data_IF_385093044352
#
_entry.id   IF_385093044352
#
_cell.length_a   1.000
_cell.length_b   1.000
_cell.length_c   1.000
_cell.angle_alpha   90.00
_cell.angle_beta   90.00
_cell.angle_gamma   90.00
#
_symmetry.space_group_name_H-M   'P 1'
#
loop_
_entity.id
_entity.type
_entity.pdbx_description
1 polymer ?
#
# COMPACT_ATOMS: atom_id res chain seq x y z
N UNK A 1 -1.73 20.78 -17.96
CA UNK A 1 -0.96 19.81 -17.01
C UNK A 1 -1.71 19.57 -16.42
N UNK A 2 -1.57 18.22 -15.93
CA UNK A 2 -2.34 17.29 -15.20
C UNK A 2 -2.51 18.06 -13.75
N UNK A 3 -1.79 18.51 -12.77
CA UNK A 3 -2.33 19.57 -11.27
C UNK A 3 -2.37 20.78 -11.98
N UNK A 4 -2.85 21.14 -13.02
CA UNK A 4 -3.99 22.32 -13.82
C UNK A 4 -5.44 21.80 -13.98
N UNK A 5 -5.70 20.64 -14.09
CA UNK A 5 -7.27 20.00 -14.30
C UNK A 5 -7.81 20.14 -13.29
N UNK A 6 -9.44 20.41 -13.51
CA UNK A 6 -10.40 21.02 -12.44
C UNK A 6 -10.17 19.86 -11.13
N UNK A 7 -9.80 18.41 -11.50
CA UNK A 7 -10.00 17.52 -10.35
C UNK A 7 -8.90 17.72 -9.03
N UNK A 8 -7.70 18.82 -9.50
CA UNK A 8 -6.95 18.95 -8.55
C UNK A 8 -7.11 20.46 -7.99
N UNK A 9 -8.27 21.61 -8.52
CA UNK A 9 -8.00 22.42 -8.61
C UNK A 9 -9.75 23.35 -7.97
N UNK A 10 -10.72 22.13 -8.30
CA UNK A 10 -11.98 22.43 -7.73
C UNK A 10 -12.09 22.39 -6.41
N UNK A 11 -12.36 23.93 -5.46
CA UNK A 11 -12.61 24.15 -4.60
C UNK A 11 -14.04 23.91 -3.83
N UNK A 12 -14.31 23.06 -4.66
CA UNK A 12 -16.07 22.61 -4.63
C UNK A 12 -16.38 21.82 -3.20
N UNK A 13 -17.83 22.25 -2.23
CA UNK A 13 -17.62 21.22 -0.97
C UNK A 13 -17.32 20.03 -1.50
N UNK A 14 -17.09 19.33 -0.61
CA UNK A 14 -16.86 17.34 -0.37
C UNK A 14 -18.26 16.59 -0.75
N UNK A 15 -17.98 16.12 -1.51
CA UNK A 15 -18.91 15.45 -2.69
C UNK A 15 -18.39 14.00 -3.05
N UNK A 16 -18.55 13.00 -2.19
CA UNK A 16 -18.30 11.28 -2.65
C UNK A 16 -18.36 11.04 -3.60
N UNK A 17 -17.91 10.48 -4.45
CA UNK A 17 -18.21 9.63 -5.78
C UNK A 17 -18.85 8.27 -5.11
N UNK A 18 -19.96 8.64 -5.12
CA UNK A 18 -20.81 7.55 -4.86
C UNK A 18 -21.30 6.04 -6.07
N UNK A 19 -21.44 6.87 -7.64
CA UNK A 19 -21.03 6.31 -8.49
C UNK A 19 -19.83 6.39 -9.48
N UNK A 20 -19.03 5.30 -9.15
CA UNK A 20 -17.69 5.47 -9.90
C UNK A 20 -17.17 5.64 -11.66
N UNK A 21 -18.56 5.10 -12.36
CA UNK A 21 -18.91 5.35 -13.86
C UNK A 21 -19.35 6.45 -14.24
N UNK A 22 -20.02 7.75 -13.35
CA UNK A 22 -20.03 9.05 -13.63
C UNK A 22 -18.61 9.62 -13.35
N UNK A 23 -18.19 8.96 -12.51
CA UNK A 23 -16.91 9.88 -12.11
C UNK A 23 -15.50 9.43 -12.98
N UNK A 24 -15.90 8.42 -13.71
CA UNK A 24 -14.61 7.93 -14.48
C UNK A 24 -13.50 9.14 -14.46
N UNK A 25 -13.78 10.56 -14.95
CA UNK A 25 -12.98 11.55 -15.10
C UNK A 25 -11.85 11.71 -13.99
N UNK A 26 -12.77 11.77 -12.79
CA UNK A 26 -12.03 11.72 -11.81
C UNK A 26 -11.11 10.49 -11.03
N UNK A 27 -11.30 9.66 -11.35
CA UNK A 27 -10.54 8.07 -11.53
C UNK A 27 -9.53 8.39 -12.27
N UNK A 28 -9.48 8.71 -13.24
CA UNK A 28 -8.24 9.01 -14.58
C UNK A 28 -7.46 10.12 -14.21
N UNK A 29 -8.05 11.51 -13.65
CA UNK A 29 -7.42 12.46 -12.84
C UNK A 29 -6.86 11.77 -11.89
N UNK A 30 -7.11 10.88 -10.95
CA UNK A 30 -6.24 10.77 -9.63
C UNK A 30 -5.41 9.60 -10.46
N UNK A 31 -5.27 8.74 -11.60
CA UNK A 31 -4.39 7.90 -12.42
C UNK A 31 -3.17 8.78 -12.56
N UNK A 32 -3.88 9.69 -13.54
CA UNK A 32 -2.54 10.63 -14.47
C UNK A 32 -2.04 11.30 -12.90
N UNK A 33 -2.36 12.01 -12.23
CA UNK A 33 -1.62 12.48 -10.89
C UNK A 33 -0.60 11.60 -10.23
N UNK A 34 -1.28 10.48 -10.25
CA UNK A 34 -0.27 9.25 -9.42
C UNK A 34 0.99 8.98 -10.22
N UNK A 35 0.75 9.01 -11.40
CA UNK A 35 1.97 8.42 -12.44
C UNK A 35 2.90 9.53 -12.60
N UNK A 36 2.40 10.51 -12.93
CA UNK A 36 3.24 11.81 -12.68
C UNK A 36 4.06 12.70 -11.31
N UNK A 37 3.30 12.00 -10.33
CA UNK A 37 4.03 11.90 -8.70
C UNK A 37 5.20 10.66 -8.78
N UNK A 38 4.72 9.30 -9.59
CA UNK A 38 5.64 8.28 -9.49
C UNK A 38 6.83 8.47 -10.34
N UNK A 39 6.86 9.08 -11.31
CA UNK A 39 8.01 9.43 -12.35
C UNK A 39 8.64 10.66 -11.60
N UNK A 40 8.47 11.57 -11.37
CA UNK A 40 8.87 12.59 -11.02
C UNK A 40 9.94 12.87 -9.69
N UNK A 41 9.01 11.73 -8.77
CA UNK A 41 9.71 11.18 -7.95
C UNK A 41 11.08 9.93 -8.16
N UNK A 42 11.15 9.00 -9.10
CA UNK A 42 11.82 8.62 -9.41
C UNK A 42 12.85 8.59 -10.46
N UNK A 43 12.12 9.34 -11.62
CA UNK A 43 13.22 9.43 -12.81
C UNK A 43 13.85 11.12 -12.96
N UNK A 44 12.96 11.89 -12.05
CA UNK A 44 13.45 13.38 -11.93
C UNK A 44 14.44 13.50 -11.36
N UNK A 45 14.93 14.71 -11.85
CA UNK A 45 16.28 15.56 -11.09
C UNK A 45 15.97 16.05 -9.91
N UNK A 46 16.48 16.08 -8.56
CA UNK A 46 16.21 16.39 -7.09
C UNK A 46 15.23 17.32 -7.42
N UNK A 47 15.39 18.72 -8.12
CA UNK A 47 14.09 19.73 -7.97
C UNK A 47 12.52 19.11 -8.42
N UNK A 48 12.70 17.99 -9.51
CA UNK A 48 11.45 17.47 -9.25
C UNK A 48 10.91 16.29 -8.39
N UNK A 49 11.99 15.48 -7.98
CA UNK A 49 11.43 14.81 -6.83
C UNK A 49 11.27 15.86 -5.66
N UNK A 50 11.94 16.81 -5.34
CA UNK A 50 10.80 17.72 -4.24
C UNK A 50 9.93 18.19 -4.50
N UNK A 51 9.74 18.98 -5.53
CA UNK A 51 8.56 19.40 -6.10
C UNK A 51 7.02 18.20 -6.17
N UNK A 52 7.24 17.03 -6.40
CA UNK A 52 6.92 15.73 -6.52
C UNK A 52 6.23 15.23 -4.80
N UNK A 53 6.93 15.47 -4.02
CA UNK A 53 6.89 15.16 -2.63
C UNK A 53 6.14 16.38 -1.62
N UNK A 54 6.73 17.63 -2.03
CA UNK A 54 5.96 18.44 -1.06
C UNK A 54 5.00 19.56 -1.69
N UNK A 55 4.60 19.56 -3.10
CA UNK A 55 3.40 19.99 -3.76
C UNK A 55 2.91 19.23 -4.32
N UNK A 56 2.89 18.35 -5.24
CA UNK A 56 1.85 17.35 -6.50
C UNK A 56 1.25 16.18 -5.29
N UNK A 57 2.25 15.64 -4.73
CA UNK A 57 1.73 14.79 -3.89
C UNK A 57 0.91 15.23 -2.60
N UNK A 58 0.49 16.55 -2.16
CA UNK A 58 -0.53 16.73 -1.69
C UNK A 58 -1.88 17.04 -2.16
N UNK A 59 -1.85 17.55 -3.42
CA UNK A 59 -2.94 17.98 -4.30
C UNK A 59 -3.34 16.62 -4.94
N UNK A 60 -2.68 15.48 -4.54
CA UNK A 60 -3.07 14.26 -5.33
C UNK A 60 -3.71 13.63 -3.58
N UNK A 61 -3.46 13.84 -2.45
CA UNK A 61 -3.92 13.50 -1.69
C UNK A 61 -5.37 13.90 -0.69
N UNK A 62 -5.09 15.59 -1.70
CA UNK A 62 -6.23 16.27 -1.55
C UNK A 62 -7.75 15.90 -2.56
N UNK A 63 -7.35 15.41 -3.74
CA UNK A 63 -8.18 14.72 -4.71
C UNK A 63 -8.75 13.79 -4.42
N UNK A 64 -7.68 12.60 -3.84
CA UNK A 64 -8.22 11.38 -3.92
C UNK A 64 -9.60 11.29 -1.82
N UNK A 65 -8.87 12.48 -0.96
CA UNK A 65 -10.08 13.22 0.26
C UNK A 65 -11.31 13.07 -1.01
N UNK A 66 -11.23 14.33 -1.93
CA UNK A 66 -12.44 14.92 -2.27
C UNK A 66 -13.38 13.97 -3.40
N UNK A 67 -12.45 12.81 -4.03
CA UNK A 67 -13.37 11.31 -4.44
C UNK A 67 -14.13 10.57 -3.04
N UNK A 68 -13.86 10.95 -2.17
CA UNK A 68 -14.15 10.14 -0.82
C UNK A 68 -13.58 8.57 -0.72
N UNK A 69 -12.56 8.66 0.39
CA UNK A 69 -11.70 7.37 0.56
C UNK A 69 -12.81 6.07 0.69
N UNK A 70 -14.26 6.55 1.76
CA UNK A 70 -14.92 5.64 1.96
C UNK A 70 -15.73 4.95 1.15
N UNK A 71 -15.97 5.74 -0.16
CA UNK A 71 -16.49 5.16 -0.66
C UNK A 71 -16.36 4.13 -1.72
N UNK A 72 -14.56 4.10 -1.91
CA UNK A 72 -13.85 3.15 -2.89
C UNK A 72 -14.17 2.00 -2.11
N UNK A 73 -15.34 0.95 -2.53
CA UNK A 73 -15.62 0.30 -2.11
C UNK A 73 -16.03 -0.71 -3.47
N UNK A 74 -16.50 -2.31 -3.12
CA UNK A 74 -16.58 -3.28 -3.85
C UNK A 74 -18.60 -3.28 -3.65
N UNK A 75 -19.44 -3.49 -4.36
CA UNK A 75 -20.68 -4.00 -3.93
C UNK A 75 -20.96 -5.21 -3.63
N UNK A 76 -21.94 -5.90 -3.08
CA UNK A 76 -21.95 -7.40 -2.74
C UNK A 76 -22.46 -8.06 -3.84
N UNK A 77 -21.24 -8.96 -4.59
CA UNK A 77 -21.46 -9.81 -5.43
C UNK A 77 -21.57 -11.10 -5.12
N UNK A 78 -22.01 -11.33 -4.31
CA UNK A 78 -22.58 -12.75 -3.64
C UNK A 78 -23.62 -13.17 -3.91
N UNK A 79 -24.50 -12.61 -4.78
CA UNK A 79 -26.09 -12.68 -5.33
C UNK A 79 -26.00 -12.63 -6.57
N UNK A 80 -25.10 -12.62 -7.61
CA UNK A 80 -25.32 -12.54 -9.11
C UNK A 80 -25.52 -13.85 -9.06
N UNK A 81 -26.68 -14.04 -9.55
CA UNK A 81 -27.08 -15.68 -9.69
C UNK A 81 -26.62 -16.28 -11.25
N UNK A 82 -26.56 -14.88 -12.65
CA UNK A 82 -26.16 -15.44 -13.93
C UNK A 82 -25.39 -14.37 -13.92
N UNK A 83 -24.19 -15.18 -14.87
CA UNK A 83 -23.34 -13.94 -15.65
C UNK A 83 -23.52 -13.08 -16.65
N UNK A 84 -24.94 -12.96 -16.67
CA UNK A 84 -25.85 -12.31 -17.79
C UNK A 84 -25.81 -11.13 -16.33
N UNK A 85 -25.66 -10.43 -15.30
CA UNK A 85 -26.30 -9.72 -14.35
C UNK A 85 -25.26 -8.89 -13.76
N UNK A 86 -23.80 -9.35 -14.37
CA UNK A 86 -22.55 -8.83 -13.96
C UNK A 86 -22.63 -7.63 -14.53
N UNK A 87 -22.31 -6.53 -14.01
CA UNK A 87 -21.97 -4.86 -14.62
C UNK A 87 -20.61 -5.14 -14.26
N UNK A 88 -19.81 -4.98 -15.28
CA UNK A 88 -18.51 -5.38 -15.89
C UNK A 88 -18.06 -3.86 -15.29
N UNK A 89 -18.60 -2.66 -15.82
CA UNK A 89 -18.33 -1.77 -15.85
C UNK A 89 -18.39 -1.02 -14.88
N UNK A 90 -19.55 -0.79 -13.94
CA UNK A 90 -19.50 -0.65 -12.36
C UNK A 90 -17.81 -1.45 -11.39
N UNK A 91 -17.80 -2.41 -12.04
CA UNK A 91 -16.79 -3.43 -10.86
C UNK A 91 -15.84 -2.61 -11.39
N UNK A 92 -15.50 -2.35 -12.65
CA UNK A 92 -14.08 -2.09 -12.80
C UNK A 92 -13.72 -0.66 -12.43
N UNK A 93 -14.40 0.12 -13.07
CA UNK A 93 -14.63 1.64 -12.18
C UNK A 93 -14.12 1.55 -10.68
N UNK A 94 -15.04 0.37 -9.96
CA UNK A 94 -14.77 0.86 -8.24
C UNK A 94 -13.42 -0.09 -8.17
N UNK A 95 -13.31 -0.79 -8.73
CA UNK A 95 -11.71 -1.76 -8.70
C UNK A 95 -10.52 -0.47 -8.92
N UNK A 96 -10.46 0.43 -9.98
CA UNK A 96 -9.48 1.51 -10.10
C UNK A 96 -9.73 2.34 -9.24
N UNK A 97 -10.72 2.61 -8.84
CA UNK A 97 -10.91 3.79 -8.18
C UNK A 97 -10.47 3.55 -6.53
N UNK A 98 -10.37 1.74 -6.08
CA UNK A 98 -9.76 1.44 -5.41
C UNK A 98 -8.65 1.47 -5.00
N UNK A 99 -7.78 1.05 -6.33
CA UNK A 99 -6.25 0.61 -6.00
C UNK A 99 -5.62 1.84 -6.61
N UNK A 100 -6.11 2.83 -6.93
CA UNK A 100 -5.17 4.28 -6.85
C UNK A 100 -5.31 5.12 -5.75
N UNK A 101 -6.64 4.78 -4.71
CA UNK A 101 -6.48 5.50 -3.38
C UNK A 101 -5.54 4.05 -2.44
N UNK A 102 -5.69 2.69 -2.85
CA UNK A 102 -4.69 1.86 -1.87
C UNK A 102 -3.01 2.34 -2.47
N UNK A 103 -2.69 2.84 -3.81
CA UNK A 103 -1.51 3.07 -4.80
C UNK A 103 -1.01 4.62 -3.85
N UNK A 104 -1.60 5.73 -3.91
CA UNK A 104 -1.77 6.84 -3.10
C UNK A 104 -0.96 6.88 -1.97
N UNK A 105 -1.94 5.75 -0.66
CA UNK A 105 -1.48 5.18 0.17
C UNK A 105 -0.11 4.74 0.65
N UNK A 106 0.45 3.66 -0.66
CA UNK A 106 1.57 2.87 -0.53
C UNK A 106 2.11 3.92 -1.29
N UNK A 107 2.38 4.70 -1.53
CA UNK A 107 3.46 6.15 -2.18
C UNK A 107 3.75 6.61 -0.72
N UNK A 108 2.57 7.20 -0.52
CA UNK A 108 2.60 8.05 0.99
C UNK A 108 3.63 7.77 2.00
N UNK A 109 3.32 6.14 2.29
CA UNK A 109 4.19 5.26 3.20
C UNK A 109 6.21 5.06 2.50
N UNK A 110 6.09 5.08 1.19
CA UNK A 110 7.08 5.40 0.89
C UNK A 110 7.78 6.54 0.84
N UNK A 111 7.78 7.63 0.99
CA UNK A 111 8.31 8.76 1.58
C UNK A 111 8.51 8.47 2.95
N UNK A 112 7.93 7.80 3.99
CA UNK A 112 8.44 7.92 5.41
C UNK A 112 9.60 6.64 5.41
N UNK A 113 9.64 5.77 4.72
CA UNK A 113 10.66 4.52 4.41
C UNK A 113 12.08 5.46 3.68
N UNK A 114 11.68 6.57 2.67
CA UNK A 114 12.46 6.80 1.93
C UNK A 114 13.49 7.97 2.09
N UNK A 115 13.00 9.39 2.60
CA UNK A 115 12.53 10.49 2.72
C UNK A 115 12.58 11.06 4.15
N UNK A 116 11.85 10.30 5.33
CA UNK A 116 11.39 10.30 6.70
C UNK A 116 10.75 11.12 6.81
N UNK A 117 9.58 11.53 6.09
CA UNK A 117 8.41 12.22 5.67
C UNK A 117 7.33 11.97 6.65
N UNK A 118 7.06 12.64 7.58
CA UNK A 118 5.78 12.56 8.32
C UNK A 118 4.75 11.70 6.85
N UNK A 119 4.24 10.61 7.36
CA UNK A 119 2.70 10.51 6.37
C UNK A 119 1.72 11.22 6.76
N UNK A 120 0.77 11.28 5.37
CA UNK A 120 0.02 12.57 4.84
C UNK A 120 -1.24 11.86 5.17
N UNK A 121 -1.06 10.90 4.76
CA UNK A 121 -2.39 9.83 5.10
C UNK A 121 -2.78 8.77 6.53
N UNK A 122 -3.67 8.93 7.20
CA UNK A 122 -3.74 7.97 8.29
C UNK A 122 -4.13 6.30 8.16
N UNK A 123 -3.80 5.41 8.66
CA UNK A 123 -4.66 4.19 8.69
C UNK A 123 -6.06 4.22 8.75
N UNK A 124 -6.22 4.43 9.93
CA UNK A 124 -7.57 4.82 10.09
C UNK A 124 -8.15 5.40 9.10
N UNK A 125 -7.70 6.46 8.21
CA UNK A 125 -8.60 7.16 7.01
C UNK A 125 -9.09 6.34 6.22
N UNK A 126 -7.96 4.65 5.77
CA UNK A 126 -8.07 3.84 5.01
C UNK A 126 -9.83 2.80 5.21
N UNK A 127 -10.47 3.49 4.96
CA UNK A 127 -12.05 2.76 5.16
C UNK A 127 -12.37 2.14 3.69
N UNK A 128 -11.86 2.63 2.32
CA UNK A 128 -11.89 1.64 1.65
C UNK A 128 -11.78 0.16 1.31
N UNK A 129 -12.50 -0.53 0.62
CA UNK A 129 -12.04 -1.78 0.11
C UNK A 129 -10.67 -2.26 -0.22
N UNK A 130 -10.26 -3.67 0.43
CA UNK A 130 -8.83 -3.46 -0.36
C UNK A 130 -9.03 -4.14 -1.37
N UNK A 131 -8.12 -3.94 -2.45
CA UNK A 131 -7.96 -4.43 -4.08
C UNK A 131 -7.91 -6.03 -3.87
N UNK A 132 -8.99 -6.61 -4.84
CA UNK A 132 -9.26 -7.52 -5.09
C UNK A 132 -8.23 -8.41 -5.87
N UNK A 133 -7.67 -9.68 -5.81
CA UNK A 133 -6.84 -10.45 -6.43
C UNK A 133 -6.69 -9.68 -8.05
N UNK A 134 -5.40 -9.55 -8.53
CA UNK A 134 -5.05 -8.92 -9.78
C UNK A 134 -5.28 -10.11 -11.07
N UNK A 135 -6.09 -11.34 -10.96
CA UNK A 135 -6.67 -12.26 -11.52
C UNK A 135 -8.27 -11.57 -11.59
N UNK A 136 -8.82 -11.12 -10.99
CA UNK A 136 -9.90 -10.26 -11.47
C UNK A 136 -9.99 -9.25 -12.09
N UNK A 137 -8.68 -8.45 -11.73
CA UNK A 137 -8.94 -7.00 -12.42
C UNK A 137 -8.11 -6.94 -13.93
N UNK A 138 -7.40 -7.87 -13.90
CA UNK A 138 -6.46 -8.10 -15.35
C UNK A 138 -7.55 -9.46 -15.97
N UNK A 139 -8.85 -9.58 -15.80
CA UNK A 139 -9.70 -10.30 -16.82
C UNK A 139 -9.67 -9.76 -18.12
N UNK A 140 -9.92 -10.07 -19.36
CA UNK A 140 -9.75 -10.04 -20.07
C UNK A 140 -10.92 -9.52 -21.19
N UNK A 141 -12.50 -10.30 -20.66
CA UNK A 141 -14.13 -9.99 -20.68
C UNK A 141 -14.46 -9.96 -19.30
N UNK A 142 -15.79 -9.61 -19.05
CA UNK A 142 -16.57 -9.22 -18.70
C UNK A 142 -16.95 -11.04 -18.38
N UNK A 143 -17.24 -12.21 -18.87
CA UNK A 143 -17.44 -13.19 -18.15
C UNK A 143 -16.35 -13.99 -17.56
N UNK A 144 -15.20 -13.47 -17.86
CA UNK A 144 -14.21 -14.10 -17.34
C UNK A 144 -13.98 -13.45 -16.12
N UNK A 145 -14.03 -12.27 -15.67
CA UNK A 145 -14.00 -11.39 -14.37
C UNK A 145 -15.02 -12.39 -13.57
N UNK A 146 -16.27 -12.30 -13.84
CA UNK A 146 -17.36 -12.98 -12.96
C UNK A 146 -17.15 -14.28 -12.34
N UNK A 147 -16.68 -14.92 -13.79
CA UNK A 147 -15.89 -16.14 -12.93
C UNK A 147 -14.64 -16.24 -11.78
N UNK A 148 -13.43 -15.60 -12.35
CA UNK A 148 -13.15 -14.84 -11.20
C UNK A 148 -13.73 -14.58 -10.04
N UNK A 149 -14.24 -13.63 -10.03
CA UNK A 149 -14.88 -13.42 -8.80
C UNK A 149 -15.75 -14.56 -7.86
N UNK A 150 -16.74 -15.29 -8.71
CA UNK A 150 -17.58 -16.21 -8.04
C UNK A 150 -16.29 -17.68 -7.71
N UNK A 151 -15.54 -17.63 -8.05
CA UNK A 151 -14.12 -18.48 -7.91
C UNK A 151 -13.61 -17.78 -6.43
N UNK A 152 -13.21 -16.83 -6.18
CA UNK A 152 -12.75 -15.82 -5.28
C UNK A 152 -13.98 -16.15 -3.64
N UNK A 153 -14.68 -15.38 -4.44
CA UNK A 153 -15.85 -15.76 -3.24
C UNK A 153 -16.34 -16.62 -2.44
N UNK A 154 -16.62 -17.58 -3.18
CA UNK A 154 -16.61 -19.66 -3.07
C UNK A 154 -15.88 -20.07 -1.90
N UNK A 155 -14.62 -19.13 -2.36
CA UNK A 155 -13.40 -19.92 -1.13
C UNK A 155 -13.24 -18.70 -0.07
N UNK A 156 -14.12 -17.61 -0.17
CA UNK A 156 -13.95 -16.67 0.81
C UNK A 156 -14.76 -15.98 1.83
N UNK A 157 -16.03 -17.03 2.11
CA UNK A 157 -17.12 -16.52 2.42
C UNK A 157 -17.26 -15.20 3.77
N UNK A 158 -15.83 -14.53 4.73
CA UNK A 158 -15.91 -13.97 5.20
C UNK A 158 -14.99 -12.72 5.60
N UNK A 159 -14.63 -12.64 4.69
CA UNK A 159 -13.31 -11.62 4.02
C UNK A 159 -13.03 -10.66 2.92
N UNK A 160 -13.82 -10.97 1.79
CA UNK A 160 -13.73 -10.60 0.52
C UNK A 160 -13.86 -8.80 0.71
N UNK A 161 -14.86 -8.37 1.69
CA UNK A 161 -15.00 -7.07 1.54
C UNK A 161 -14.47 -6.42 2.83
N UNK A 162 -12.88 -6.68 3.06
CA UNK A 162 -12.49 -5.80 4.98
C UNK A 162 -11.85 -4.40 3.72
N UNK A 163 -12.12 -3.69 4.79
CA UNK A 163 -11.49 -2.73 4.42
C UNK A 163 -10.00 -2.80 5.01
N UNK A 164 -9.13 -2.17 4.31
CA UNK A 164 -7.67 -2.24 4.57
C UNK A 164 -7.56 -1.52 6.25
N UNK A 165 -8.23 -0.54 6.45
CA UNK A 165 -8.12 -0.18 8.17
C UNK A 165 -8.13 -1.49 8.97
N UNK A 166 -9.46 -1.98 8.36
CA UNK A 166 -9.38 -3.30 9.68
C UNK A 166 -9.01 -4.33 8.91
N UNK A 167 -8.18 -5.09 7.71
CA UNK A 167 -7.45 -5.89 7.78
C UNK A 167 -6.09 -5.88 8.67
N UNK A 168 -5.54 -4.37 8.35
CA UNK A 168 -4.62 -3.54 9.40
C UNK A 168 -4.93 -4.20 10.78
N UNK A 169 -5.43 -3.82 11.30
CA UNK A 169 -5.82 -4.19 12.61
C UNK A 169 -6.26 -5.52 13.20
N UNK A 170 -6.31 -6.07 11.73
CA UNK A 170 -6.32 -8.12 12.47
C UNK A 170 -4.91 -8.26 12.03
N UNK A 171 -4.42 -7.28 11.72
CA UNK A 171 -2.51 -8.03 11.33
C UNK A 171 -1.46 -7.46 12.79
N UNK A 172 -2.06 -6.29 13.65
CA UNK A 172 -2.01 -6.33 15.05
C UNK A 172 -2.51 -7.14 16.23
N UNK A 173 -3.16 -7.87 15.60
CA UNK A 173 -3.47 -9.11 16.62
C UNK A 173 -2.93 -10.26 17.21
N UNK A 174 -2.94 -10.67 18.28
CA UNK A 174 -1.74 -11.49 18.36
C UNK A 174 -2.08 -12.60 17.48
N UNK A 175 -3.15 -13.16 17.65
CA UNK A 175 -3.56 -14.17 15.96
C UNK A 175 -4.51 -13.79 15.75
N UNK A 176 -3.68 -14.16 14.25
CA UNK A 176 -4.89 -13.85 13.19
C UNK A 176 -5.52 -14.80 12.70
N UNK A 177 -6.81 -14.91 12.82
CA UNK A 177 -7.71 -16.12 12.42
C UNK A 177 -7.04 -16.99 11.23
N UNK A 178 -7.21 -18.12 10.83
CA UNK A 178 -6.35 -19.00 10.00
C UNK A 178 -7.19 -18.51 8.73
N UNK A 179 -8.84 -19.17 8.75
CA UNK A 179 -9.26 -18.81 7.50
C UNK A 179 -9.55 -17.31 7.01
N UNK A 180 -9.34 -15.82 8.18
CA UNK A 180 -9.22 -14.88 7.57
C UNK A 180 -7.70 -14.72 6.60
N UNK A 181 -6.71 -15.49 7.21
CA UNK A 181 -5.17 -15.35 6.42
C UNK A 181 -5.37 -16.37 4.91
N UNK A 182 -5.88 -17.05 5.18
CA UNK A 182 -6.46 -17.89 3.76
C UNK A 182 -6.88 -16.72 2.59
N UNK A 183 -7.93 -16.23 3.20
CA UNK A 183 -8.61 -15.37 2.49
C UNK A 183 -7.31 -13.84 2.04
N UNK A 184 -6.75 -13.57 2.69
CA UNK A 184 -6.09 -12.58 2.75
C UNK A 184 -4.50 -12.99 1.55
N UNK A 185 -3.99 -14.44 1.88
CA UNK A 185 -3.39 -14.76 0.87
C UNK A 185 -3.69 -14.58 -0.55
N UNK A 186 -4.82 -14.68 -1.10
CA UNK A 186 -5.46 -14.98 -2.37
C UNK A 186 -5.98 -13.32 -2.74
N UNK A 187 -5.36 -12.05 -1.72
CA UNK A 187 -5.35 -10.54 -2.30
C UNK A 187 -3.80 -10.59 -2.67
N UNK A 188 -2.92 -11.52 -2.68
CA UNK A 188 -1.66 -10.97 -3.62
C UNK A 188 -0.55 -10.16 -2.78
N UNK A 189 0.79 -9.86 -3.89
CA UNK A 189 1.66 -9.49 -3.15
C UNK A 189 1.42 -7.97 -3.18
N UNK A 190 0.39 -7.47 -4.03
CA UNK A 190 0.15 -6.12 -3.55
C UNK A 190 -0.77 -5.62 -2.44
N UNK A 191 -1.13 -6.63 -1.77
CA UNK A 191 -2.25 -6.49 -0.74
C UNK A 191 -1.06 -6.72 0.34
N UNK A 192 -0.33 -7.91 0.40
CA UNK A 192 1.23 -7.69 1.67
C UNK A 192 1.89 -6.77 1.71
N UNK A 193 2.51 -6.28 0.14
CA UNK A 193 3.37 -4.69 0.25
C UNK A 193 2.51 -3.56 1.22
N UNK A 194 0.86 -3.42 0.63
CA UNK A 194 0.29 -2.13 1.19
C UNK A 194 0.51 -2.52 2.76
N UNK A 195 0.33 -3.32 3.46
CA UNK A 195 0.29 -3.86 4.82
C UNK A 195 1.77 -3.50 5.57
N UNK A 196 3.19 -4.43 4.84
CA UNK A 196 4.30 -3.76 5.57
C UNK A 196 4.52 -2.45 5.48
N UNK A 197 3.46 -1.24 4.65
CA UNK A 197 4.01 -0.39 4.00
C UNK A 197 3.25 0.54 5.64
N UNK A 198 1.58 0.31 5.52
CA UNK A 198 1.16 0.18 7.15
C UNK A 198 1.76 0.19 8.59
N UNK A 199 2.65 -0.63 8.49
CA UNK A 199 3.94 -0.99 8.99
C UNK A 199 4.65 0.49 9.56
N UNK A 200 5.47 0.41 8.33
CA UNK A 200 6.41 1.83 8.22
C UNK A 200 5.87 2.79 8.73
N UNK A 201 4.64 3.25 8.65
CA UNK A 201 3.63 4.41 9.12
C UNK A 201 3.46 4.43 10.57
N UNK A 202 3.30 3.30 11.34
CA UNK A 202 3.17 3.13 12.72
C UNK A 202 4.17 3.32 13.25
N UNK A 203 5.57 2.25 12.38
CA UNK A 203 6.73 2.74 13.53
C UNK A 203 7.71 4.06 13.35
N UNK A 204 7.16 4.71 12.58
CA UNK A 204 7.19 6.37 12.35
C UNK A 204 6.76 7.12 13.39
N UNK A 205 5.19 6.68 13.32
CA UNK A 205 4.11 7.74 14.32
C UNK A 205 4.58 6.85 16.07
N UNK A 206 5.35 6.21 16.34
CA UNK A 206 5.99 5.36 17.79
C UNK A 206 7.22 5.74 17.88
N UNK A 207 7.85 5.92 17.08
CA UNK A 207 8.97 6.34 16.77
C UNK A 207 8.92 8.30 17.50
N UNK A 208 8.23 9.09 16.53
CA UNK A 208 8.10 10.41 17.30
C UNK A 208 6.95 11.00 18.34
N UNK A 209 6.51 10.06 18.82
CA UNK A 209 5.05 9.65 20.20
C UNK A 209 6.06 10.42 21.29
N UNK A 210 5.31 10.99 21.93
CA UNK A 210 6.32 11.36 23.17
C UNK A 210 6.00 10.55 24.51
N UNK A 211 5.09 9.56 24.20
CA UNK A 211 4.58 8.52 25.12
C UNK A 211 5.77 7.35 25.18
N UNK A 212 5.47 6.70 26.48
CA UNK A 212 6.90 5.82 26.18
C UNK A 212 6.89 4.21 25.64
N UNK A 213 8.19 4.11 25.36
CA UNK A 213 8.57 2.73 24.36
C UNK A 213 7.14 1.33 24.44
N UNK A 214 6.59 1.34 25.66
CA UNK A 214 6.11 -0.17 25.92
C UNK A 214 4.72 -0.49 24.64
N UNK A 215 4.65 0.45 23.70
CA UNK A 215 3.76 0.26 22.89
C UNK A 215 3.89 -0.63 21.69
N UNK A 216 4.81 -1.59 21.16
CA UNK A 216 5.37 -2.28 20.26
C UNK A 216 4.75 -3.03 20.03
N UNK A 217 3.90 -3.79 20.72
CA UNK A 217 2.97 -5.42 20.96
C UNK A 217 2.36 -5.55 19.70
N UNK A 218 1.47 -4.59 19.37
CA UNK A 218 0.65 -4.64 17.96
C UNK A 218 1.41 -4.07 17.04
N UNK A 219 2.77 -3.63 16.81
CA UNK A 219 3.66 -3.93 15.70
C UNK A 219 4.57 -5.31 15.42
N UNK A 220 4.72 -5.46 16.38
CA UNK A 220 5.10 -7.01 16.89
C UNK A 220 4.33 -8.33 15.69
N UNK A 221 3.69 -7.97 16.74
CA UNK A 221 2.35 -8.92 15.88
C UNK A 221 1.86 -8.79 14.57
N UNK A 222 2.21 -7.26 14.08
CA UNK A 222 1.64 -7.22 12.94
C UNK A 222 2.78 -7.57 11.74
N UNK A 223 3.66 -7.49 12.22
CA UNK A 223 5.23 -7.82 11.77
C UNK A 223 5.08 -9.75 11.52
N UNK A 224 4.96 -10.66 12.47
CA UNK A 224 4.74 -11.55 12.60
C UNK A 224 3.42 -12.60 12.15
N UNK A 225 2.23 -11.79 12.38
CA UNK A 225 0.88 -12.09 10.99
C UNK A 225 1.36 -11.69 9.47
N UNK A 226 2.38 -10.81 8.97
CA UNK A 226 2.94 -10.47 8.15
C UNK A 226 3.69 -11.76 7.50
N UNK A 227 4.41 -12.20 8.07
CA UNK A 227 5.35 -13.51 7.91
C UNK A 227 4.77 -14.58 7.23
N UNK A 228 4.14 -15.00 8.14
CA UNK A 228 3.09 -16.17 7.96
C UNK A 228 2.19 -15.93 7.08
N UNK A 229 1.59 -14.62 6.73
CA UNK A 229 0.87 -14.41 5.19
C UNK A 229 1.26 -14.83 4.26
N UNK A 230 2.81 -14.22 4.29
CA UNK A 230 3.52 -14.32 3.30
C UNK A 230 4.09 -15.59 2.96
N UNK A 231 4.39 -16.34 4.16
CA UNK A 231 4.99 -17.74 4.11
C UNK A 231 3.55 -18.98 3.21
N UNK A 232 2.70 -18.57 3.50
CA UNK A 232 1.55 -18.86 3.06
C UNK A 232 1.10 -18.48 1.52
N UNK A 233 2.06 -17.60 1.18
CA UNK A 233 1.36 -16.76 -0.11
C UNK A 233 2.49 -16.93 -1.31
N UNK A 234 3.74 -17.55 -0.54
CA UNK A 234 4.66 -18.03 -1.55
C UNK A 234 4.28 -19.66 -1.62
N UNK A 235 3.78 -20.31 -1.03
CA UNK A 235 3.02 -21.68 -1.16
C UNK A 235 1.92 -21.72 -2.45
N UNK A 236 1.03 -20.26 -2.68
CA UNK A 236 0.38 -20.33 -3.58
C UNK A 236 0.86 -19.78 -4.93
N UNK A 237 1.93 -19.21 -5.01
CA UNK A 237 2.80 -18.68 -6.40
C UNK A 237 3.56 -19.77 -7.20
N UNK A 238 3.18 -20.33 -8.56
CA UNK A 238 3.62 -21.12 -9.17
C UNK A 238 5.40 -21.12 -9.06
N UNK A 239 5.93 -22.19 -8.38
CA UNK A 239 7.42 -22.49 -8.60
C UNK A 239 7.69 -22.13 -9.97
N UNK A 240 7.09 -22.04 -11.15
CA UNK A 240 7.72 -21.51 -12.38
C UNK A 240 7.50 -20.09 -12.38
N UNK A 241 8.60 -19.40 -12.71
CA UNK A 241 9.22 -18.03 -12.70
C UNK A 241 7.73 -17.14 -12.92
N UNK A 242 7.74 -15.84 -12.60
CA UNK A 242 6.93 -14.94 -12.83
C UNK A 242 7.18 -13.39 -12.32
N UNK A 243 8.77 -13.33 -12.69
CA UNK A 243 8.97 -11.61 -12.88
C UNK A 243 9.52 -11.02 -13.47
N UNK A 244 10.31 -12.16 -14.22
CA UNK A 244 10.88 -11.77 -15.64
C UNK A 244 10.23 -12.47 -17.29
N UNK A 245 9.75 -13.40 -17.23
CA UNK A 245 9.09 -14.34 -18.22
C UNK A 245 7.83 -13.26 -19.07
N UNK A 246 7.22 -12.31 -18.57
CA UNK A 246 6.77 -10.80 -19.54
C UNK A 246 8.19 -10.78 -20.70
N UNK A 247 8.23 -11.85 -21.64
CA UNK A 247 8.95 -11.27 -22.98
C UNK A 247 9.06 -10.11 -24.10
N UNK A 248 7.39 -9.85 -23.56
CA UNK A 248 6.71 -9.08 -24.53
C UNK A 248 6.65 -7.67 -23.44
N UNK A 249 6.74 -6.30 -24.73
CA UNK A 249 6.30 -5.02 -23.77
C UNK A 249 4.70 -4.99 -23.45
N UNK A 250 3.82 -5.73 -24.27
CA UNK A 250 2.22 -5.88 -23.97
C UNK A 250 1.95 -6.32 -22.72
N UNK A 251 3.28 -7.30 -21.96
CA UNK A 251 2.46 -7.94 -20.85
C UNK A 251 2.98 -7.30 -19.75
N UNK A 252 3.79 -6.23 -19.52
CA UNK A 252 4.95 -5.54 -18.45
C UNK A 252 3.87 -4.82 -17.97
N UNK A 253 2.45 -4.55 -17.81
CA UNK A 253 2.11 -4.25 -16.87
C UNK A 253 1.12 -5.30 -16.10
N UNK A 254 1.04 -6.53 -15.99
CA UNK A 254 0.54 -7.63 -15.77
C UNK A 254 1.56 -8.04 -14.59
N UNK A 255 3.13 -7.64 -14.54
CA UNK A 255 3.80 -7.78 -13.69
C UNK A 255 3.69 -6.86 -12.25
N UNK A 256 3.56 -7.77 -11.27
CA UNK A 256 3.38 -7.52 -9.81
C UNK A 256 4.48 -6.28 -9.61
N UNK A 257 5.26 -5.71 -10.30
CA UNK A 257 6.50 -4.25 -10.08
C UNK A 257 6.97 -4.22 -8.64
N UNK A 258 6.97 -3.01 -7.80
CA UNK A 258 7.55 -2.93 -6.41
C UNK A 258 7.12 -4.20 -5.61
N UNK A 259 6.04 -4.51 -5.96
CA UNK A 259 5.62 -5.49 -4.60
C UNK A 259 6.20 -6.35 -4.55
N UNK A 260 6.83 -6.90 -5.76
CA UNK A 260 7.18 -8.41 -5.37
C UNK A 260 8.64 -8.51 -4.56
N UNK A 261 8.80 -7.07 -3.94
CA UNK A 261 10.26 -7.16 -3.41
C UNK A 261 9.85 -6.94 -1.99
N UNK A 262 8.24 -7.22 -1.70
CA UNK A 262 8.02 -7.01 -0.30
C UNK A 262 8.50 -7.80 1.27
N UNK A 263 9.21 -8.67 0.65
CA UNK A 263 10.08 -9.45 1.74
C UNK A 263 11.32 -8.43 2.28
N UNK A 264 11.93 -7.99 1.68
CA UNK A 264 13.37 -6.97 2.23
C UNK A 264 12.70 -5.98 2.35
N UNK A 265 10.97 -5.37 2.29
CA UNK A 265 10.63 -4.42 2.86
C UNK A 265 10.14 -4.78 4.62
N UNK A 266 10.32 -6.04 4.26
CA UNK A 266 9.44 -7.02 5.84
C UNK A 266 10.97 -6.95 6.78
N UNK A 267 12.24 -7.68 6.17
CA UNK A 267 13.31 -7.48 7.06
C UNK A 267 14.03 -6.18 7.19
N UNK A 268 13.92 -4.87 6.76
CA UNK A 268 14.12 -3.70 7.12
C UNK A 268 13.04 -3.20 8.14
N UNK A 269 11.54 -3.44 8.12
CA UNK A 269 11.09 -3.12 9.21
C UNK A 269 11.34 -3.90 10.35
N UNK A 270 11.47 -5.19 10.43
CA UNK A 270 12.38 -5.79 11.31
C UNK A 270 13.25 -5.19 12.16
N UNK A 271 14.07 -5.26 11.34
CA UNK A 271 15.31 -4.15 11.69
C UNK A 271 14.86 -3.32 12.80
N UNK A 272 14.36 -1.88 12.27
CA UNK A 272 14.09 -1.11 12.74
C UNK A 272 13.43 -1.14 14.35
N UNK A 273 12.09 -2.57 14.26
CA UNK A 273 11.37 -2.81 15.37
C UNK A 273 12.37 -3.27 16.69
N UNK A 274 13.32 -4.09 16.17
CA UNK A 274 14.42 -4.65 16.93
C UNK A 274 15.34 -3.66 17.81
N UNK A 275 15.53 -2.66 16.71
CA UNK A 275 16.54 -1.52 17.48
C UNK A 275 15.87 -0.73 18.23
N UNK A 276 14.71 -0.46 18.05
CA UNK A 276 13.52 0.26 19.01
C UNK A 276 13.73 -0.65 20.50
N UNK A 277 13.52 -1.57 20.08
CA UNK A 277 13.70 -2.76 21.49
C UNK A 277 14.89 -2.83 22.36
N UNK A 278 15.65 -2.58 21.69
CA UNK A 278 17.18 -2.68 21.76
C UNK A 278 17.48 -1.46 22.84
N UNK A 279 16.90 -0.63 22.67
CA UNK A 279 17.11 0.93 23.28
C UNK A 279 18.29 1.50 22.87
N UNK A 280 19.08 0.90 21.67
CA UNK A 280 20.54 1.28 21.34
C UNK A 280 20.53 3.05 20.89
N UNK A 281 20.50 3.98 21.78
CA UNK A 281 21.18 5.51 21.40
C UNK A 281 22.69 5.16 20.40
N UNK A 282 22.70 5.01 18.92
CA UNK A 282 24.01 5.16 18.09
C UNK A 282 24.94 6.31 19.32
N UNK A 283 26.46 5.69 19.31
CA UNK A 283 27.02 6.83 19.92
C UNK A 283 27.60 7.86 19.22
N UNK A 284 27.41 9.22 18.79
CA UNK A 284 28.26 10.39 18.23
C UNK A 284 27.10 11.63 18.05
N UNK A 285 26.62 12.04 18.45
CA UNK A 285 26.85 13.53 18.47
C UNK A 285 25.96 14.07 19.95
N UNK A 286 26.82 14.86 20.35
CA UNK A 286 25.67 15.96 21.51
C UNK A 286 24.85 16.60 20.56
N UNK A 287 23.68 16.14 22.28
CA UNK A 287 22.94 17.75 22.21
C UNK A 287 21.33 17.46 21.65
N UNK A 288 20.80 15.81 20.90
CA UNK A 288 19.89 15.73 20.48
C UNK A 288 19.68 14.14 20.11
N UNK A 289 18.47 13.67 21.20
CA UNK A 289 18.36 12.54 21.60
C UNK A 289 17.58 12.00 19.45
N UNK A 290 18.39 12.05 18.86
CA UNK A 290 17.98 11.25 17.52
C UNK A 290 17.22 10.19 17.82
N UNK A 291 16.36 10.00 16.91
CA UNK A 291 15.39 8.51 16.55
C UNK A 291 16.17 7.46 16.11
N UNK A 292 16.06 6.50 16.53
CA UNK A 292 16.95 5.24 16.02
C UNK A 292 16.70 4.98 13.93
N UNK A 293 17.32 5.34 13.52
CA UNK A 293 17.86 4.88 11.99
C UNK A 293 17.59 5.93 11.19
N UNK A 294 16.78 7.24 11.31
CA UNK A 294 16.18 8.08 10.07
C UNK A 294 16.57 9.61 11.03
N UNK A 295 17.21 10.21 10.69
CA UNK A 295 17.53 11.04 11.80
C UNK A 295 17.45 12.97 10.64
N UNK A 296 18.01 12.39 9.17
CA UNK A 296 17.74 13.38 8.30
C UNK A 296 16.47 13.63 7.15
N UNK A 297 15.45 14.29 7.95
CA UNK A 297 14.49 15.11 6.67
C UNK A 297 14.48 15.43 5.33
N UNK A 298 13.34 14.79 4.56
CA UNK A 298 13.24 15.05 3.36
C UNK A 298 15.27 14.92 2.11
N UNK A 299 15.81 13.72 2.48
CA UNK A 299 16.87 13.81 2.32
C UNK A 299 16.27 12.70 0.65
N UNK A 300 17.27 13.39 -0.41
CA UNK A 300 17.00 12.24 -1.66
C UNK A 300 17.86 11.51 -1.91
N UNK A 301 19.21 11.11 -1.07
CA UNK A 301 20.39 10.13 -1.70
C UNK A 301 20.04 9.13 -1.07
N UNK A 302 19.36 8.76 -0.27
CA UNK A 302 18.83 7.28 0.20
C UNK A 302 20.10 6.31 0.78
N UNK A 303 20.85 7.31 1.77
CA UNK A 303 22.40 6.92 2.48
C UNK A 303 21.56 6.59 3.10
N UNK A 304 20.59 7.22 4.54
CA UNK A 304 20.09 6.45 5.78
C UNK A 304 19.49 5.21 5.65
N UNK A 305 18.64 4.82 4.80
CA UNK A 305 18.30 3.60 4.47
C UNK A 305 19.49 2.43 3.77
N UNK A 306 20.51 2.97 3.13
CA UNK A 306 21.49 2.21 2.89
C UNK A 306 22.33 1.85 4.11
N UNK A 307 22.76 2.89 4.68
CA UNK A 307 23.63 2.64 5.98
C UNK A 307 22.78 1.58 7.20
N UNK A 308 21.21 1.91 7.12
CA UNK A 308 20.49 1.01 8.09
C UNK A 308 20.67 -0.68 7.77
N UNK A 309 20.56 -0.62 6.17
CA UNK A 309 20.80 -1.94 5.91
C UNK A 309 22.05 -2.76 5.91
N UNK A 310 23.49 -1.50 5.43
CA UNK A 310 24.69 -1.83 5.55
C UNK A 310 24.99 -2.80 7.77
N UNK A 311 24.35 -1.67 8.33
CA UNK A 311 24.33 -2.11 9.59
C UNK A 311 24.13 -3.54 10.00
N UNK A 312 22.59 -3.61 9.66
CA UNK A 312 21.72 -4.62 9.72
C UNK A 312 22.32 -5.75 9.04
N UNK A 313 22.57 -6.41 8.18
CA UNK A 313 23.70 -7.17 7.18
C UNK A 313 24.81 -7.45 8.16
N UNK A 314 25.70 -6.11 8.62
CA UNK A 314 26.84 -6.29 9.35
C UNK A 314 26.47 -7.53 10.55
N UNK A 315 25.30 -7.11 11.67
CA UNK A 315 25.10 -8.05 12.67
C UNK A 315 25.17 -9.27 12.65
N UNK A 316 24.40 -10.06 11.06
CA UNK A 316 24.07 -11.39 10.70
C UNK A 316 24.77 -12.05 10.31
N UNK A 317 25.90 -11.60 10.32
CA UNK A 317 27.24 -12.13 9.60
C UNK A 317 28.43 -12.88 10.71
N UNK A 318 27.93 -12.78 12.09
CA UNK A 318 28.84 -13.17 13.96
C UNK A 318 27.86 -13.81 13.84
#
# INVERSE_FOLDING_TARGET
MVFSDDAFCDDAPYCPLVNPVQGIDKIQALQAGYLVCTYQNWEGNDNSKRRARRHRFNSLVSAARDVGVSSARHRNYDLTSSFDDFDWQDFIAREQLIRVVMWTFMFDKGFVLFNNIPPRMVIKEMTMHIAWPDSIFQASTATECAREIQAFLSRSSSGSYLTLCEVFERYCKDKMDPNLRRVLVEHGASHLFAIILAIYSTIFQHQNSLAGNDQLGGIRNALDNWKLTYEAYLKTVPIAEPYETADSLQDMWRRPGFSRHTHEFYLVARALVSRMSSGESVPGMDGSKGTPGFNEYDQTSMRQLNDLITDFLGVHLD
#
